data_IF_216768576636
#
_entry.id   IF_216768576636
#
_cell.length_a   1.000
_cell.length_b   1.000
_cell.length_c   1.000
_cell.angle_alpha   90.00
_cell.angle_beta   90.00
_cell.angle_gamma   90.00
#
_symmetry.space_group_name_H-M   'P 1'
#
loop_
_entity.id
_entity.type
_entity.pdbx_description
1 polymer ?
#
# COMPACT_ATOMS: atom_id res chain seq x y z
N UNK A 1 -0.21 -50.37 4.39
CA UNK A 1 -1.18 -49.32 5.23
C UNK A 1 -0.27 -48.63 5.99
N UNK A 2 0.48 -47.54 5.93
CA UNK A 2 1.34 -46.86 6.76
C UNK A 2 0.68 -45.76 7.53
N UNK A 3 0.32 -45.93 8.98
CA UNK A 3 -0.37 -45.23 9.92
C UNK A 3 0.39 -44.04 10.19
N UNK A 4 -0.57 -43.39 9.81
CA UNK A 4 -0.12 -41.55 10.06
C UNK A 4 -0.70 -41.14 11.36
N UNK A 5 0.73 -40.94 12.05
CA UNK A 5 0.60 -40.55 13.35
C UNK A 5 0.23 -38.87 13.14
N UNK A 6 -1.03 -38.59 13.58
CA UNK A 6 -1.58 -37.62 14.05
C UNK A 6 -1.28 -37.25 15.16
N UNK A 7 -0.24 -36.07 15.41
CA UNK A 7 0.32 -35.77 16.60
C UNK A 7 -0.98 -34.70 17.43
N UNK A 8 -1.59 -35.56 18.43
CA UNK A 8 -2.85 -34.76 19.07
C UNK A 8 -2.75 -33.44 20.06
N UNK A 9 -1.11 -33.43 20.35
CA UNK A 9 -0.62 -32.15 21.12
C UNK A 9 -0.03 -31.19 19.97
N UNK A 10 -0.17 -29.86 20.02
CA UNK A 10 0.05 -29.11 19.13
C UNK A 10 1.50 -28.64 19.48
N UNK A 11 2.44 -29.56 19.25
CA UNK A 11 4.15 -28.57 19.42
C UNK A 11 4.68 -28.08 18.18
N UNK A 12 4.55 -26.90 17.75
CA UNK A 12 5.59 -26.55 16.89
C UNK A 12 6.93 -26.82 16.43
N UNK A 13 7.21 -27.89 15.52
CA UNK A 13 8.77 -28.57 15.56
C UNK A 13 9.31 -27.53 14.76
N UNK A 14 10.80 -27.03 15.04
CA UNK A 14 11.14 -26.38 14.34
C UNK A 14 12.00 -26.81 13.21
N UNK A 15 12.39 -26.38 12.44
CA UNK A 15 13.17 -26.62 11.23
C UNK A 15 14.18 -27.32 11.75
N UNK A 16 14.53 -27.42 12.49
CA UNK A 16 15.62 -28.73 13.00
C UNK A 16 15.52 -29.62 13.50
N UNK A 17 14.13 -29.72 13.78
CA UNK A 17 13.28 -31.33 14.21
C UNK A 17 13.23 -31.20 15.56
N UNK A 18 13.19 -30.33 16.79
CA UNK A 18 13.28 -30.12 18.00
C UNK A 18 11.65 -29.57 18.21
N UNK A 19 11.50 -30.38 19.21
CA UNK A 19 9.69 -30.11 19.80
C UNK A 19 9.78 -28.57 20.73
N UNK A 20 9.30 -27.42 20.28
CA UNK A 20 9.08 -26.33 20.75
C UNK A 20 7.97 -26.85 22.01
N UNK A 21 8.52 -25.85 24.05
CA UNK A 21 7.82 -26.36 25.17
C UNK A 21 6.24 -25.55 24.43
N UNK A 22 5.40 -25.90 24.95
CA UNK A 22 3.51 -25.30 24.32
C UNK A 22 4.12 -23.95 24.91
N UNK A 23 4.80 -23.10 26.02
CA UNK A 23 4.72 -21.62 25.86
C UNK A 23 5.16 -21.03 24.74
N UNK A 24 6.40 -21.52 24.51
CA UNK A 24 7.63 -21.00 22.99
C UNK A 24 6.86 -21.36 21.73
N UNK A 25 5.69 -22.14 21.87
CA UNK A 25 5.21 -22.96 20.45
C UNK A 25 3.48 -21.84 20.29
N UNK A 26 3.00 -21.21 21.70
CA UNK A 26 2.38 -20.52 21.54
C UNK A 26 2.96 -19.13 21.67
N UNK A 27 3.48 -18.33 22.26
CA UNK A 27 4.61 -16.78 21.42
C UNK A 27 4.51 -17.22 20.09
N UNK A 28 5.19 -18.22 19.82
CA UNK A 28 5.35 -17.97 18.48
C UNK A 28 4.27 -17.63 17.60
N UNK A 29 3.33 -18.07 17.57
CA UNK A 29 1.71 -18.61 17.21
C UNK A 29 1.48 -16.76 17.13
N UNK A 30 1.90 -16.29 17.92
CA UNK A 30 1.17 -14.75 18.56
C UNK A 30 1.91 -14.27 17.50
N UNK A 31 3.23 -14.33 17.79
CA UNK A 31 4.20 -13.40 16.68
C UNK A 31 3.84 -13.41 15.07
N UNK A 32 3.42 -14.72 14.42
CA UNK A 32 3.05 -15.20 13.48
C UNK A 32 2.20 -14.24 13.27
N UNK A 33 1.34 -14.31 14.14
CA UNK A 33 -0.49 -13.61 13.96
C UNK A 33 0.19 -12.45 13.73
N UNK A 34 0.97 -11.63 14.75
CA UNK A 34 1.15 -10.18 14.71
C UNK A 34 1.47 -9.78 13.49
N UNK A 35 2.86 -10.45 12.98
CA UNK A 35 2.98 -10.18 11.84
C UNK A 35 2.65 -10.30 10.57
N UNK A 36 1.39 -11.19 10.66
CA UNK A 36 0.40 -11.44 9.18
C UNK A 36 -0.73 -10.21 9.16
N UNK A 37 -1.22 -9.76 10.58
CA UNK A 37 -1.95 -8.27 10.49
C UNK A 37 -1.27 -7.22 10.12
N UNK A 38 0.06 -6.66 10.66
CA UNK A 38 0.83 -5.89 9.55
C UNK A 38 0.97 -5.70 8.66
N UNK A 39 1.17 -7.00 8.33
CA UNK A 39 1.55 -6.81 6.56
C UNK A 39 0.42 -7.24 6.04
N UNK A 40 -1.06 -7.56 6.28
CA UNK A 40 -2.50 -7.04 5.85
C UNK A 40 -2.45 -6.12 5.44
N UNK A 41 -2.56 -4.87 6.82
CA UNK A 41 -2.50 -3.55 6.64
C UNK A 41 -1.73 -2.61 5.61
N UNK A 42 -0.33 -3.06 6.20
CA UNK A 42 0.60 -2.38 4.67
C UNK A 42 0.97 -2.91 3.59
N UNK A 43 -0.15 -4.00 3.10
CA UNK A 43 -0.80 -4.27 1.45
C UNK A 43 -1.40 -3.73 1.22
N UNK A 44 -2.99 -3.15 2.25
CA UNK A 44 -3.55 -2.34 1.74
C UNK A 44 -4.01 -0.76 1.59
N UNK A 45 -2.48 -0.70 2.90
CA UNK A 45 -1.85 0.76 2.62
C UNK A 45 -1.28 1.15 1.50
N UNK A 46 -0.97 0.39 0.93
CA UNK A 46 0.23 0.63 -0.41
C UNK A 46 -1.13 0.69 -1.45
N UNK A 47 -2.13 -0.52 -2.05
CA UNK A 47 -2.71 -0.59 -2.33
C UNK A 47 -3.09 0.92 -3.10
N UNK A 48 -4.26 1.88 -1.89
CA UNK A 48 -5.03 2.33 -1.77
C UNK A 48 -3.40 3.87 -1.76
N UNK A 49 -2.05 3.71 -1.92
CA UNK A 49 -2.05 4.50 -2.12
C UNK A 49 -1.13 4.51 -3.99
N UNK A 50 -1.18 3.17 -4.59
CA UNK A 50 -0.85 3.20 -5.77
C UNK A 50 -2.43 4.03 -6.38
N UNK A 51 -3.41 3.38 -6.05
CA UNK A 51 -4.77 3.60 -7.12
C UNK A 51 -5.11 5.47 -6.73
N UNK A 52 -4.72 6.08 -5.45
CA UNK A 52 -4.67 7.59 -5.15
C UNK A 52 -3.20 8.18 -6.24
N UNK A 53 -2.18 7.81 -6.64
CA UNK A 53 -1.15 8.27 -7.43
C UNK A 53 -1.41 7.65 -9.16
N UNK A 54 -2.14 6.58 -9.02
CA UNK A 54 -3.16 6.96 -10.73
C UNK A 54 -4.28 7.49 -11.10
N UNK A 55 -5.07 7.82 -9.99
CA UNK A 55 -6.08 8.82 -9.73
C UNK A 55 -5.21 9.95 -10.34
N UNK A 56 -4.86 10.57 -9.24
CA UNK A 56 -4.06 11.70 -9.25
C UNK A 56 -3.12 12.22 -10.95
N UNK A 57 -2.43 11.04 -11.15
CA UNK A 57 -1.72 11.11 -12.43
C UNK A 57 -2.83 11.40 -13.74
N UNK A 58 -4.13 10.76 -13.72
CA UNK A 58 -5.17 10.61 -14.62
C UNK A 58 -5.94 12.40 -14.73
N UNK A 59 -6.06 12.60 -13.37
CA UNK A 59 -6.49 14.28 -13.10
C UNK A 59 -5.18 15.13 -14.09
N UNK A 60 -4.21 14.87 -13.44
CA UNK A 60 -3.11 15.75 -14.18
C UNK A 60 -3.05 15.66 -15.34
N UNK A 61 -2.73 14.55 -16.28
CA UNK A 61 -2.84 14.37 -17.52
C UNK A 61 -4.31 15.72 -18.03
N UNK A 62 -5.60 14.87 -17.38
CA UNK A 62 -6.71 15.73 -17.60
C UNK A 62 -6.88 17.21 -18.43
N UNK A 63 -6.46 17.21 -16.98
CA UNK A 63 -6.32 19.16 -16.57
C UNK A 63 -5.26 19.61 -17.91
N UNK A 64 -4.29 19.07 -18.11
CA UNK A 64 -3.23 19.58 -18.99
C UNK A 64 -3.65 19.36 -20.09
N UNK A 65 -4.49 18.62 -20.82
CA UNK A 65 -5.11 18.62 -22.15
C UNK A 65 -6.59 19.68 -22.02
N UNK A 66 -6.95 19.84 -21.34
CA UNK A 66 -8.07 20.50 -20.89
C UNK A 66 -7.43 22.34 -20.60
N UNK A 67 -5.88 22.78 -20.05
CA UNK A 67 -5.49 23.97 -20.06
C UNK A 67 -4.68 24.07 -21.75
N UNK A 68 -4.60 23.16 -22.39
CA UNK A 68 -3.65 23.39 -23.86
C UNK A 68 -4.44 23.64 -24.81
N UNK A 69 -6.00 23.26 -24.77
CA UNK A 69 -7.33 23.95 -25.25
C UNK A 69 -7.42 25.07 -24.79
N UNK A 70 -7.88 25.57 -23.77
CA UNK A 70 -7.65 26.92 -23.53
C UNK A 70 -7.13 27.88 -23.54
N UNK A 71 -5.97 27.54 -23.89
CA UNK A 71 -4.85 28.61 -23.88
C UNK A 71 -5.00 28.77 -25.55
N UNK A 72 -5.02 27.80 -26.38
CA UNK A 72 -5.08 28.56 -27.78
C UNK A 72 -6.38 29.66 -28.08
N UNK A 73 -7.23 29.59 -27.04
CA UNK A 73 -8.27 31.04 -27.28
C UNK A 73 -7.46 31.86 -26.38
N UNK A 74 -7.10 31.70 -24.92
CA UNK A 74 -6.33 32.35 -24.40
C UNK A 74 -4.48 32.82 -23.58
N UNK A 75 -3.97 32.77 -24.67
CA UNK A 75 -2.46 32.48 -24.59
C UNK A 75 -1.91 33.85 -22.99
N UNK A 76 -2.33 34.52 -22.90
CA UNK A 76 -1.90 35.34 -21.85
C UNK A 76 -2.24 35.09 -20.59
N UNK A 77 -3.30 34.70 -20.39
CA UNK A 77 -3.52 33.38 -18.97
C UNK A 77 -2.40 31.87 -19.01
N UNK A 78 -1.57 31.78 -19.53
CA UNK A 78 -0.55 30.88 -19.82
C UNK A 78 0.25 30.45 -18.65
N UNK A 79 0.57 31.71 -17.81
CA UNK A 79 1.22 31.50 -16.32
C UNK A 79 0.32 31.75 -15.23
N UNK A 80 -1.10 31.73 -15.38
CA UNK A 80 -1.94 31.68 -14.10
C UNK A 80 -2.35 30.42 -13.91
N UNK A 81 -2.69 29.78 -15.46
CA UNK A 81 -3.51 28.49 -15.57
C UNK A 81 -2.04 27.22 -14.89
N UNK A 82 -0.69 27.68 -16.08
CA UNK A 82 0.25 26.62 -15.33
C UNK A 82 0.41 26.47 -13.56
N UNK A 83 0.57 27.43 -13.06
CA UNK A 83 0.58 27.84 -11.72
C UNK A 83 -0.02 26.86 -10.69
N UNK A 84 -1.60 26.70 -10.96
CA UNK A 84 -3.04 26.22 -10.55
C UNK A 84 -2.40 24.75 -10.41
N UNK A 85 -2.36 24.58 -11.94
CA UNK A 85 -1.58 23.11 -12.34
C UNK A 85 -0.68 22.51 -11.93
N UNK A 86 0.21 23.52 -11.38
CA UNK A 86 1.90 22.82 -11.14
C UNK A 86 1.39 22.94 -9.10
N UNK A 87 0.51 23.93 -8.53
CA UNK A 87 -0.25 23.57 -7.39
C UNK A 87 -1.09 22.64 -6.86
N UNK A 88 -1.60 21.89 -8.23
CA UNK A 88 -3.00 20.81 -7.76
C UNK A 88 -1.34 18.98 -7.62
N UNK A 89 -0.80 18.92 -8.68
CA UNK A 89 0.49 18.49 -8.57
C UNK A 89 1.16 18.20 -7.14
N UNK A 90 1.80 19.05 -6.60
CA UNK A 90 2.18 19.50 -5.45
C UNK A 90 1.37 19.17 -4.30
N UNK A 91 -0.29 19.52 -4.13
CA UNK A 91 -0.84 19.00 -3.22
C UNK A 91 -1.16 17.80 -3.21
N UNK A 92 -1.88 16.77 -4.83
CA UNK A 92 -1.70 15.92 -4.72
C UNK A 92 -0.46 14.82 -4.06
N UNK A 93 0.94 15.01 -4.85
CA UNK A 93 2.01 14.40 -4.55
C UNK A 93 1.94 14.52 -2.51
N UNK A 94 1.62 15.58 -2.08
CA UNK A 94 1.76 15.72 -0.52
C UNK A 94 0.79 14.55 -0.12
N UNK A 95 -0.17 14.85 -0.41
CA UNK A 95 -1.69 13.93 0.36
C UNK A 95 -1.09 12.70 -0.16
N UNK A 96 -0.89 11.99 -0.96
CA UNK A 96 -0.71 10.49 -1.22
C UNK A 96 0.65 10.49 -0.28
N UNK A 97 1.98 10.70 -0.30
CA UNK A 97 3.06 10.59 0.70
C UNK A 97 2.43 10.53 2.24
N UNK A 98 1.71 11.58 2.56
CA UNK A 98 0.91 11.47 4.41
C UNK A 98 0.00 10.30 4.36
N UNK A 99 -0.58 10.13 3.45
CA UNK A 99 -0.90 8.62 3.44
C UNK A 99 -1.08 7.56 4.10
N UNK A 100 -1.99 7.86 5.37
CA UNK A 100 -1.40 6.49 6.67
C UNK A 100 -2.74 5.37 6.76
#
# INVERSE_FOLDING_TARGET
MAHEIVSLLGGTTTSSGHQLSGGIARQTKREVDTVAARTEVAHVTDQARAFLTASAANNIITLYGMAEQGLQSAPAAASDVLEVLHAYSRGAAFQIATFK
#
